data_IF_122150188987
#
_entry.id   IF_122150188987
#
_cell.length_a   1.000
_cell.length_b   1.000
_cell.length_c   1.000
_cell.angle_alpha   90.00
_cell.angle_beta   90.00
_cell.angle_gamma   90.00
#
_symmetry.space_group_name_H-M   'P 1'
#
loop_
_entity.id
_entity.type
_entity.pdbx_description
1 polymer ?
#
# COMPACT_ATOMS: atom_id res chain seq x y z
N UNK A 1 17.40 5.27 -19.44
CA UNK A 1 16.97 4.15 -19.26
C UNK A 1 15.74 4.38 -19.02
N UNK A 2 14.94 4.62 -19.74
CA UNK A 2 13.45 4.61 -19.16
C UNK A 2 13.27 3.29 -18.55
N UNK A 3 12.06 2.78 -17.60
CA UNK A 3 11.84 1.56 -16.77
C UNK A 3 11.49 1.08 -17.85
N UNK A 4 11.81 -0.70 -17.98
CA UNK A 4 11.30 -1.71 -18.79
C UNK A 4 9.66 -2.02 -17.71
N UNK A 5 8.95 -2.16 -18.93
CA UNK A 5 7.42 -2.05 -18.75
C UNK A 5 7.27 -3.11 -18.03
N UNK A 6 7.37 -2.88 -16.32
CA UNK A 6 6.87 -4.22 -15.20
C UNK A 6 5.60 -4.31 -15.14
N UNK A 7 4.88 -5.53 -14.66
CA UNK A 7 3.72 -5.28 -14.63
C UNK A 7 3.20 -4.32 -13.60
N UNK A 8 1.97 -3.97 -13.79
CA UNK A 8 0.97 -2.92 -12.98
C UNK A 8 0.51 -3.14 -12.19
N UNK A 9 0.03 -2.36 -10.88
CA UNK A 9 -0.72 -2.88 -9.87
C UNK A 9 -1.99 -2.62 -10.11
N UNK A 10 -2.37 -1.94 -10.93
CA UNK A 10 -3.39 -0.91 -11.33
C UNK A 10 -4.73 -2.63 -11.75
N UNK A 11 -3.78 -3.49 -12.32
CA UNK A 11 -4.44 -4.52 -12.99
C UNK A 11 -5.38 -5.35 -12.42
N UNK A 12 -6.13 -6.14 -12.73
CA UNK A 12 -6.91 -7.14 -11.69
C UNK A 12 -6.48 -7.93 -10.93
N UNK A 13 -5.14 -8.49 -11.31
CA UNK A 13 -4.15 -9.66 -10.77
C UNK A 13 -3.53 -8.32 -9.77
N UNK A 14 -2.87 -7.63 -9.81
CA UNK A 14 -2.45 -6.66 -8.80
C UNK A 14 -3.59 -6.02 -7.88
N UNK A 15 -4.88 -5.77 -7.72
CA UNK A 15 -5.40 -5.74 -6.79
C UNK A 15 -5.84 -7.12 -6.31
N UNK A 16 -5.68 -7.96 -6.67
CA UNK A 16 -6.11 -9.60 -6.24
C UNK A 16 -4.66 -9.73 -5.25
N UNK A 17 -3.40 -9.65 -5.78
CA UNK A 17 -2.29 -9.60 -5.09
C UNK A 17 -2.20 -8.79 -3.32
N UNK A 18 -2.79 -7.20 -3.95
CA UNK A 18 -2.65 -6.49 -2.67
C UNK A 18 -3.45 -7.04 -1.62
N UNK A 19 -4.70 -7.17 -2.42
CA UNK A 19 -5.86 -8.19 -1.09
C UNK A 19 -5.69 -8.93 0.06
N UNK A 20 -4.60 -10.09 -1.22
CA UNK A 20 -4.23 -11.30 -0.68
C UNK A 20 -2.85 -10.93 0.29
N UNK A 21 -2.01 -10.03 -0.11
CA UNK A 21 -0.67 -9.61 1.04
C UNK A 21 -1.24 -8.91 1.77
N UNK A 22 -2.56 -8.11 2.12
CA UNK A 22 -2.72 -7.11 3.16
C UNK A 22 -3.70 -8.64 4.12
N UNK A 23 -4.29 -9.60 3.36
CA UNK A 23 -4.95 -10.42 4.44
C UNK A 23 -4.17 -11.90 4.91
N UNK A 24 -2.97 -11.70 4.35
CA UNK A 24 -1.60 -12.44 5.09
C UNK A 24 -0.82 -11.51 5.95
N UNK A 25 -0.66 -9.76 5.84
CA UNK A 25 -0.21 -9.82 6.96
C UNK A 25 -0.87 -9.13 7.73
N UNK A 26 -2.29 -8.35 7.83
CA UNK A 26 -2.76 -8.23 8.58
C UNK A 26 -4.31 -9.13 8.75
N UNK A 27 -4.02 -10.12 9.79
CA UNK A 27 -5.34 -11.03 9.68
C UNK A 27 -6.23 -10.86 11.01
N UNK A 28 -6.00 -9.35 11.40
CA UNK A 28 -6.94 -8.64 12.45
C UNK A 28 -8.02 -8.12 11.10
N UNK A 29 -8.01 -7.78 9.97
CA UNK A 29 -8.98 -6.63 9.38
C UNK A 29 -9.74 -7.98 8.47
N UNK A 30 -10.48 -8.37 9.18
CA UNK A 30 -11.52 -9.81 8.71
C UNK A 30 -12.05 -9.01 7.41
N UNK A 31 -12.24 -7.82 7.54
CA UNK A 31 -13.24 -7.36 5.82
C UNK A 31 -12.18 -6.98 5.13
N UNK A 32 -11.13 -7.04 5.16
CA UNK A 32 -9.45 -6.45 4.21
C UNK A 32 -10.20 -5.06 3.91
N UNK A 33 -9.84 -4.86 2.63
CA UNK A 33 -9.43 -3.53 2.02
C UNK A 33 -10.43 -3.09 1.29
N UNK A 34 -11.20 -2.08 1.68
CA UNK A 34 -12.30 -1.37 0.69
C UNK A 34 -11.87 -0.99 -0.30
N UNK A 35 -12.78 -1.26 -1.68
CA UNK A 35 -12.37 -1.53 -3.17
C UNK A 35 -11.66 -0.23 -3.75
N UNK A 36 -12.32 0.62 -2.93
CA UNK A 36 -11.25 2.41 -3.41
C UNK A 36 -10.09 2.22 -3.03
N UNK A 37 -9.84 1.82 -1.71
CA UNK A 37 -8.38 1.55 -1.18
C UNK A 37 -7.58 0.81 -2.02
N UNK A 38 -7.90 -0.36 -2.60
CA UNK A 38 -7.34 -1.01 -3.20
C UNK A 38 -6.62 0.16 -4.54
N UNK A 39 -8.37 0.31 -5.23
CA UNK A 39 -7.32 1.25 -6.35
C UNK A 39 -6.78 2.01 -6.07
N UNK A 40 -6.62 2.97 -4.91
CA UNK A 40 -5.43 4.11 -4.74
C UNK A 40 -4.22 3.41 -4.31
N UNK A 41 -3.89 2.55 -3.58
CA UNK A 41 -3.19 1.56 -3.09
C UNK A 41 -2.08 1.26 -4.40
N UNK A 42 -2.75 0.53 -5.20
CA UNK A 42 -2.36 0.24 -6.82
C UNK A 42 -1.77 1.61 -7.52
N UNK A 43 -2.19 2.91 -7.64
CA UNK A 43 -2.01 3.92 -8.08
C UNK A 43 -0.57 3.94 -7.37
N UNK A 44 -0.26 4.38 -5.68
CA UNK A 44 0.71 4.85 -5.50
C UNK A 44 2.04 3.47 -5.66
N UNK A 45 1.31 2.62 -5.80
CA UNK A 45 2.42 1.29 -6.01
C UNK A 45 3.15 1.35 -7.69
N UNK A 46 2.47 2.04 -8.14
CA UNK A 46 2.65 2.34 -9.58
C UNK A 46 3.20 3.86 -9.61
N UNK A 47 3.81 4.21 -8.79
CA UNK A 47 4.38 5.28 -8.45
C UNK A 47 3.60 7.12 -8.73
N UNK A 48 2.42 6.68 -8.77
CA UNK A 48 0.94 7.79 -8.90
C UNK A 48 1.35 8.42 -7.70
N UNK A 49 1.09 10.29 -7.80
CA UNK A 49 0.87 10.98 -7.31
C UNK A 49 -0.89 11.06 -7.05
N UNK A 50 -1.39 11.07 -5.55
CA UNK A 50 -2.66 10.78 -5.38
C UNK A 50 -3.02 12.05 -4.18
N UNK A 51 -4.21 12.85 -4.68
CA UNK A 51 -5.09 13.63 -3.84
C UNK A 51 -6.05 12.66 -3.28
N UNK A 52 -6.26 12.24 -1.95
CA UNK A 52 -7.54 11.40 -1.94
C UNK A 52 -8.38 12.47 -0.74
N UNK A 53 -9.58 12.94 -0.83
CA UNK A 53 -10.39 13.57 0.02
C UNK A 53 -11.38 12.38 0.35
N UNK A 54 -11.58 12.00 1.90
CA UNK A 54 -12.32 11.28 2.30
C UNK A 54 -12.63 11.74 3.45
N UNK A 55 -14.13 10.85 4.29
CA UNK A 55 -14.70 11.01 5.70
C UNK A 55 -13.10 10.68 6.54
N UNK A 56 -13.23 11.04 8.10
CA UNK A 56 -12.97 10.62 9.05
C UNK A 56 -13.51 9.68 9.15
N UNK A 57 -12.91 9.29 9.89
CA UNK A 57 -13.07 7.15 9.99
C UNK A 57 -13.20 6.16 8.99
N UNK A 58 -12.75 6.54 7.65
CA UNK A 58 -13.27 5.88 6.38
C UNK A 58 -11.92 5.14 6.48
N UNK A 59 -10.84 5.24 7.06
CA UNK A 59 -10.06 3.76 6.98
C UNK A 59 -9.03 4.38 5.66
N UNK A 60 -8.73 5.75 5.72
CA UNK A 60 -7.98 6.64 5.13
C UNK A 60 -6.53 6.48 5.37
N UNK A 61 -6.05 5.90 6.70
CA UNK A 61 -4.87 5.40 6.96
C UNK A 61 -4.16 4.21 6.27
N UNK A 62 -4.96 3.60 6.06
CA UNK A 62 -4.20 2.56 4.69
C UNK A 62 -3.88 2.99 3.44
N UNK A 63 -4.00 4.11 3.19
CA UNK A 63 -3.86 4.29 1.88
C UNK A 63 -1.83 5.14 1.69
N UNK A 64 -1.89 4.95 3.35
CA UNK A 64 -0.10 5.16 3.27
C UNK A 64 0.46 3.85 4.16
N UNK A 65 -0.35 3.17 4.56
CA UNK A 65 0.11 1.77 5.38
C UNK A 65 0.89 1.13 4.20
N UNK A 66 -0.54 0.65 4.00
CA UNK A 66 -0.76 -0.68 2.93
C UNK A 66 0.16 -0.48 2.15
N UNK A 67 0.27 0.61 1.06
CA UNK A 67 1.67 0.38 0.02
C UNK A 67 3.11 0.31 0.69
N UNK A 68 3.16 0.05 1.98
CA UNK A 68 4.77 0.00 2.48
C UNK A 68 4.46 -1.41 2.86
N UNK A 69 3.58 -2.27 3.30
CA UNK A 69 3.53 -3.46 3.60
C UNK A 69 3.51 -3.91 2.39
N UNK A 70 3.14 -3.87 1.30
CA UNK A 70 3.14 -4.58 -0.08
C UNK A 70 4.58 -4.75 -0.68
N UNK A 71 5.49 -2.87 -0.61
CA UNK A 71 6.76 -3.01 -1.28
C UNK A 71 7.77 -4.07 0.17
N UNK A 72 7.19 -3.99 0.80
CA UNK A 72 8.11 -4.74 2.14
C UNK A 72 8.25 -6.26 1.41
N UNK A 73 6.72 -6.95 1.57
CA UNK A 73 6.50 -8.17 0.87
C UNK A 73 7.38 -8.70 -0.09
N UNK A 74 7.32 -7.85 -1.18
CA UNK A 74 7.94 -8.16 -2.46
C UNK A 74 9.03 -7.94 -2.45
N UNK A 75 9.89 -6.89 -1.36
CA UNK A 75 11.23 -6.98 -1.36
C UNK A 75 11.83 -7.75 -0.84
N UNK A 76 11.09 -8.82 0.25
CA UNK A 76 11.05 -10.12 1.04
C UNK A 76 11.19 -11.46 0.27
N UNK A 77 10.29 -11.35 -0.91
CA UNK A 77 10.15 -12.68 -1.84
C UNK A 77 10.06 -12.26 -3.39
N UNK A 78 10.93 -11.50 -3.80
CA UNK A 78 11.16 -10.77 -5.19
C UNK A 78 11.21 -12.11 -6.10
N UNK A 79 11.14 -13.13 -6.18
CA UNK A 79 10.77 -14.29 -6.68
C UNK A 79 9.12 -14.48 -7.10
N UNK A 80 8.80 -14.55 -5.90
CA UNK A 80 7.22 -14.54 -6.02
C UNK A 80 6.16 -13.47 -6.90
N UNK A 81 6.94 -12.17 -6.72
CA UNK A 81 5.93 -11.38 -7.45
C UNK A 81 6.99 -10.30 -8.63
N UNK A 82 7.62 -11.59 -9.36
CA UNK A 82 8.38 -11.44 -10.73
C UNK A 82 7.61 -10.52 -11.38
N UNK A 83 8.08 -9.25 -11.81
CA UNK A 83 8.11 -7.98 -12.92
C UNK A 83 7.19 -7.33 -12.02
N UNK A 84 6.76 -7.65 -11.29
CA UNK A 84 6.62 -5.94 -10.44
C UNK A 84 7.55 -5.25 -9.89
N UNK A 85 7.19 -3.35 -9.90
CA UNK A 85 8.50 -2.56 -9.50
C UNK A 85 8.51 -3.41 -7.78
N UNK A 86 9.72 -3.32 -7.85
CA UNK A 86 10.74 -3.47 -6.28
C UNK A 86 11.26 -2.74 -5.92
N UNK A 87 11.44 -2.44 -4.42
CA UNK A 87 12.55 -1.68 -4.00
C UNK A 87 12.98 -2.22 -2.78
N UNK A 88 14.67 -2.18 -2.96
CA UNK A 88 15.54 -3.11 -1.92
C UNK A 88 15.05 -2.66 -0.71
N UNK A 89 14.67 -1.46 -0.28
CA UNK A 89 14.54 -0.96 1.28
C UNK A 89 13.48 0.19 1.09
N UNK A 90 12.41 -0.55 0.85
CA UNK A 90 11.14 0.41 1.05
C UNK A 90 11.36 1.24 1.74
N UNK A 91 11.38 3.13 2.05
CA UNK A 91 11.39 3.78 3.61
C UNK A 91 9.90 4.80 2.83
N UNK A 92 8.59 5.04 3.78
CA UNK A 92 7.93 6.19 4.09
C UNK A 92 8.07 7.08 5.00
N UNK A 93 7.45 8.24 4.62
CA UNK A 93 7.73 9.48 5.40
C UNK A 93 6.31 9.79 5.43
N UNK A 94 5.27 9.69 6.64
CA UNK A 94 4.09 10.07 7.17
C UNK A 94 3.91 11.56 7.84
N UNK A 95 3.98 13.11 7.05
CA UNK A 95 4.00 13.94 7.69
C UNK A 95 2.40 14.23 8.32
N UNK A 96 2.60 14.54 9.70
CA UNK A 96 1.31 14.66 9.94
C UNK A 96 1.23 16.30 11.32
N UNK A 97 0.04 16.79 10.98
CA UNK A 97 -0.31 18.37 11.81
C UNK A 97 -0.02 18.15 12.98
N UNK A 98 -0.28 17.37 13.51
CA UNK A 98 -0.09 16.92 15.05
C UNK A 98 0.34 15.95 16.28
N UNK A 99 1.11 16.01 16.67
CA UNK A 99 2.34 14.76 17.84
C UNK A 99 0.88 13.92 17.82
N UNK A 100 -0.17 14.50 18.60
CA UNK A 100 -1.38 13.37 18.54
C UNK A 100 -2.10 12.10 17.66
N UNK A 101 -2.07 12.87 16.83
CA UNK A 101 -2.33 12.08 15.27
C UNK A 101 -1.08 11.07 14.94
N UNK A 102 0.20 11.65 14.83
CA UNK A 102 1.23 10.92 14.63
C UNK A 102 1.94 10.29 15.64
N UNK A 103 1.18 9.83 16.83
CA UNK A 103 1.38 9.04 18.02
C UNK A 103 0.06 8.22 18.14
N UNK A 104 -0.60 8.48 17.19
CA UNK A 104 -1.59 7.60 16.97
C UNK A 104 -2.03 6.67 15.89
N UNK A 105 -1.10 7.23 14.90
CA UNK A 105 -0.82 6.91 13.98
C UNK A 105 0.17 5.39 14.05
N UNK A 106 1.47 5.59 14.59
CA UNK A 106 2.37 5.01 15.53
C UNK A 106 1.94 3.86 16.08
N UNK A 107 1.05 3.63 16.97
CA UNK A 107 0.71 2.78 18.25
C UNK A 107 -0.82 1.75 17.62
N UNK A 108 -1.11 2.26 16.12
CA UNK A 108 -2.51 1.84 16.10
C UNK A 108 -2.18 1.72 14.37
N UNK A 109 -1.59 1.64 13.94
CA UNK A 109 -1.17 1.20 12.26
C UNK A 109 -0.53 -0.32 12.52
#
# INVERSE_FOLDING_TARGET
>A
MAPSQGRKWQTPEGHAIIRKIVEEKIPEWTGGLHDWQVIVVAWILDGGDVLCVTATGDGKSAIFAVPMIVLLEVARNPTAYHGYACLKKPVGIVIAPTKGLSTNIVRNL
#
